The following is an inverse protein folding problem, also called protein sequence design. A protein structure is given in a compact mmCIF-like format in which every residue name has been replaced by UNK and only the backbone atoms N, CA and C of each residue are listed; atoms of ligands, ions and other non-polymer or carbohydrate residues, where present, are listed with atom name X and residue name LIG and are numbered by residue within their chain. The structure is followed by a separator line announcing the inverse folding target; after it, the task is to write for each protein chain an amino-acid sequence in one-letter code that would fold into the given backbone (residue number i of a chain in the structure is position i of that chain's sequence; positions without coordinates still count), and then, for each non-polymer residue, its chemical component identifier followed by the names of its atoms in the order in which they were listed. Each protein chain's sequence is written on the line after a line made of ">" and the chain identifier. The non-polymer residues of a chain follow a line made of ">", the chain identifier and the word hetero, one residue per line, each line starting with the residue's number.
data_IF_276519441604
#
_entry.id   IF_276519441604
#
_cell.length_a   1.000
_cell.length_b   1.000
_cell.length_c   1.000
_cell.angle_alpha   90.00
_cell.angle_beta   90.00
_cell.angle_gamma   90.00
#
_symmetry.space_group_name_H-M   'P 1'
#
loop_
_entity.id
_entity.type
_entity.pdbx_description
1 polymer ?
#
# COMPACT_ATOMS: atom_id res chain seq x y z
N UNK A 1 -1.71 31.90 -2.87
CA UNK A 1 -2.48 31.03 -3.80
C UNK A 1 -3.23 30.36 -3.23
N UNK A 2 -4.37 29.78 -3.86
CA UNK A 2 -5.21 29.04 -3.60
C UNK A 2 -5.00 27.63 -2.50
N UNK A 3 -5.65 27.37 -1.72
CA UNK A 3 -4.78 26.10 -0.65
C UNK A 3 -5.61 24.92 -1.56
N UNK A 4 -4.08 24.19 -2.14
CA UNK A 4 -4.18 22.72 -2.75
C UNK A 4 -5.44 21.47 -2.10
N UNK A 5 -6.55 20.90 -2.66
CA UNK A 5 -7.40 20.12 -2.10
C UNK A 5 -6.61 18.37 -2.34
N UNK A 6 -6.56 17.83 -1.66
CA UNK A 6 -6.41 16.34 -1.92
C UNK A 6 -7.57 15.55 -1.12
N UNK A 7 -7.85 14.50 -2.30
CA UNK A 7 -8.59 14.10 -1.99
C UNK A 7 -8.34 12.00 -1.99
N UNK A 8 -7.97 11.21 -0.87
CA UNK A 8 -7.64 10.21 -0.81
C UNK A 8 -8.27 9.10 -0.78
N UNK A 9 -8.24 7.87 -1.18
CA UNK A 9 -9.05 6.64 -0.44
C UNK A 9 -8.52 5.68 -0.21
N UNK A 10 -8.72 5.14 1.10
CA UNK A 10 -7.83 4.42 1.40
C UNK A 10 -7.11 4.91 2.77
N UNK A 11 -7.50 6.34 3.20
CA UNK A 11 -6.93 7.29 4.24
C UNK A 11 -6.68 6.37 5.40
N UNK A 12 -7.29 5.34 5.83
CA UNK A 12 -7.19 4.50 7.07
C UNK A 12 -6.47 3.80 6.77
N UNK A 13 -5.51 3.26 5.58
CA UNK A 13 -4.46 2.04 5.48
C UNK A 13 -3.39 2.81 5.68
N UNK A 14 -2.31 1.94 5.89
CA UNK A 14 -0.81 2.47 6.27
C UNK A 14 -0.59 3.57 5.37
N UNK A 15 -0.22 3.10 3.61
CA UNK A 15 -0.13 4.44 2.84
C UNK A 15 -1.25 5.39 3.04
N UNK A 16 -2.47 5.81 3.19
CA UNK A 16 -3.15 6.56 3.44
C UNK A 16 -2.63 7.66 4.22
N UNK A 17 -2.30 6.86 5.62
CA UNK A 17 -2.17 7.44 6.75
C UNK A 17 -0.82 8.36 6.51
N UNK A 18 0.44 7.74 5.95
CA UNK A 18 1.45 8.92 5.93
C UNK A 18 1.14 9.99 4.59
N UNK A 19 0.72 9.74 3.90
CA UNK A 19 0.40 10.68 2.71
C UNK A 19 -0.38 11.44 3.32
N UNK A 20 -1.57 11.03 4.27
CA UNK A 20 -2.42 12.40 4.82
C UNK A 20 -1.41 13.19 5.68
N UNK A 21 -0.37 12.96 6.64
CA UNK A 21 0.10 13.45 7.47
C UNK A 21 1.37 14.80 6.29
N UNK A 22 2.29 13.72 5.10
CA UNK A 22 2.63 14.31 4.22
C UNK A 22 2.17 15.47 3.72
N UNK A 23 0.76 15.35 2.79
CA UNK A 23 0.29 16.72 2.56
C UNK A 23 -0.34 17.63 3.55
N UNK A 24 -0.63 17.27 4.37
CA UNK A 24 -0.82 18.37 5.62
C UNK A 24 0.13 18.66 6.05
N UNK A 25 1.71 18.48 5.68
CA UNK A 25 2.71 19.09 6.10
C UNK A 25 3.38 20.09 5.22
N UNK A 26 2.15 20.08 3.80
CA UNK A 26 2.88 21.21 2.53
C UNK A 26 2.11 21.56 1.99
N UNK A 27 1.07 21.38 3.35
CA UNK A 27 -0.09 23.00 3.11
C UNK A 27 -1.47 22.36 2.53
N UNK A 28 -1.67 21.36 2.11
CA UNK A 28 -2.99 21.03 1.27
C UNK A 28 -3.85 20.74 2.51
N UNK A 29 -5.35 21.28 1.77
CA UNK A 29 -6.78 20.96 2.76
C UNK A 29 -6.85 19.10 2.33
N UNK A 30 -6.90 18.43 3.13
CA UNK A 30 -6.64 16.66 2.95
C UNK A 30 -8.18 16.29 3.02
N UNK A 31 -8.64 15.58 2.19
CA UNK A 31 -9.85 14.68 2.47
C UNK A 31 -9.58 13.61 2.54
N UNK A 32 -10.76 12.67 2.89
CA UNK A 32 -10.57 11.47 3.11
C UNK A 32 -11.96 10.63 2.61
N UNK A 33 -11.85 9.27 1.96
CA UNK A 33 -12.88 8.49 1.73
C UNK A 33 -12.72 7.44 2.97
N UNK A 34 -13.79 7.11 3.82
CA UNK A 34 -13.79 6.40 4.63
C UNK A 34 -15.23 5.12 4.84
N UNK A 35 -15.27 4.01 4.92
CA UNK A 35 -16.20 3.17 4.74
C UNK A 35 -16.92 3.17 6.24
N UNK A 36 -18.36 3.32 5.93
CA UNK A 36 -19.14 3.22 6.89
C UNK A 36 -19.48 1.91 7.55
N UNK A 37 -18.61 1.27 9.07
CA UNK A 37 -18.56 0.58 9.76
C UNK A 37 -19.72 0.46 10.62
N UNK A 38 -20.08 -0.13 10.80
CA UNK A 38 -21.06 -0.42 12.33
C UNK A 38 -20.24 -0.72 13.46
N UNK A 39 -19.46 -0.28 13.97
CA UNK A 39 -18.66 0.48 14.98
C UNK A 39 -19.05 1.14 16.37
N UNK A 40 -19.63 0.80 17.04
CA UNK A 40 -19.64 1.39 17.93
C UNK A 40 -18.31 2.37 18.01
N UNK A 41 -16.98 2.39 18.84
CA UNK A 41 -15.84 2.60 18.73
C UNK A 41 -15.14 2.81 17.55
N UNK A 42 -15.07 4.57 16.70
CA UNK A 42 -14.58 5.08 15.68
C UNK A 42 -12.96 4.82 15.60
N UNK A 43 -12.56 4.45 17.05
CA UNK A 43 -10.98 4.58 17.37
C UNK A 43 -10.15 3.67 16.43
N UNK A 44 -11.34 2.14 16.76
CA UNK A 44 -10.76 1.15 16.08
C UNK A 44 -9.63 1.26 14.39
N UNK A 45 -10.85 1.62 13.69
CA UNK A 45 -10.50 1.89 12.59
C UNK A 45 -9.53 2.59 11.97
N UNK A 46 -9.67 3.97 12.80
CA UNK A 46 -9.25 5.53 12.56
C UNK A 46 -7.92 6.10 13.51
N UNK A 47 -7.51 4.43 13.77
CA UNK A 47 -6.55 4.71 15.12
C UNK A 47 -5.16 5.05 14.31
N UNK A 48 -5.13 5.02 12.66
CA UNK A 48 -3.51 5.58 11.70
C UNK A 48 -3.68 7.02 11.68
N UNK A 49 -5.17 7.42 11.92
CA UNK A 49 -5.64 8.83 11.43
C UNK A 49 -5.50 9.57 12.49
N UNK A 50 -5.52 9.37 14.55
CA UNK A 50 -5.95 9.94 15.10
C UNK A 50 -4.99 10.95 15.58
N UNK A 51 -3.91 11.08 15.32
CA UNK A 51 -2.92 12.52 15.63
C UNK A 51 -3.13 13.48 14.62
N UNK A 52 -3.79 13.22 13.70
CA UNK A 52 -4.23 14.20 12.98
C UNK A 52 -5.91 14.64 12.24
N UNK A 53 -6.24 13.64 13.09
CA UNK A 53 -8.32 13.63 12.66
C UNK A 53 -9.21 14.83 12.83
N UNK A 54 -8.58 15.83 13.66
CA UNK A 54 -9.40 16.87 14.05
C UNK A 54 -8.92 17.82 12.20
N UNK A 55 -7.81 17.44 11.60
CA UNK A 55 -7.13 18.00 10.32
C UNK A 55 -7.62 17.62 8.92
N UNK A 56 -8.10 16.42 9.07
CA UNK A 56 -8.82 15.48 7.67
C UNK A 56 -10.46 16.11 7.49
N UNK A 57 -10.48 16.50 6.68
CA UNK A 57 -12.16 16.08 6.09
C UNK A 57 -12.25 14.97 5.68
N UNK A 58 -13.06 14.26 6.68
CA UNK A 58 -13.44 12.51 6.45
C UNK A 58 -14.86 12.90 5.73
N UNK A 59 -15.15 12.00 4.44
CA UNK A 59 -16.25 11.69 3.72
C UNK A 59 -16.72 10.08 3.85
N UNK A 60 -17.92 9.88 4.42
CA UNK A 60 -18.32 8.40 3.90
C UNK A 60 -18.86 8.02 2.47
N UNK A 61 -18.33 6.45 2.53
CA UNK A 61 -18.39 6.21 1.21
C UNK A 61 -17.68 5.00 1.05
N UNK A 62 -17.65 4.25 0.03
CA UNK A 62 -17.68 2.89 -0.53
C UNK A 62 -17.39 2.80 -1.97
N UNK A 63 -16.07 2.61 -2.41
CA UNK A 63 -15.65 2.13 -3.87
C UNK A 63 -16.99 1.23 -4.68
N UNK A 64 -17.66 0.83 -3.81
CA UNK A 64 -18.95 -0.18 -4.84
C UNK A 64 -19.97 1.04 -5.15
N UNK A 65 -20.30 2.46 -4.69
CA UNK A 65 -20.85 2.73 -4.83
C UNK A 65 -20.81 4.37 -6.07
N UNK A 66 -21.17 4.11 -7.14
CA UNK A 66 -20.94 5.43 -8.28
C UNK A 66 -21.26 6.07 -7.39
N UNK A 67 -22.47 6.47 -7.16
CA UNK A 67 -23.53 7.74 -6.67
C UNK A 67 -23.20 8.57 -5.50
N UNK A 68 -22.00 7.66 -4.50
CA UNK A 68 -21.61 7.95 -3.51
C UNK A 68 -20.18 8.89 -3.75
N UNK A 69 -19.49 8.29 -4.63
CA UNK A 69 -18.04 8.59 -5.31
C UNK A 69 -18.21 9.69 -5.83
N UNK A 70 -19.29 9.63 -6.52
CA UNK A 70 -19.22 10.97 -7.64
C UNK A 70 -20.16 12.35 -7.39
N UNK A 71 -20.82 12.12 -5.73
CA UNK A 71 -21.39 13.09 -4.76
C UNK A 71 -20.22 13.83 -4.47
N UNK A 72 -18.96 12.73 -3.65
CA UNK A 72 -17.66 13.70 -3.39
C UNK A 72 -16.79 14.11 -4.10
N UNK A 73 -16.97 13.82 -5.12
CA UNK A 73 -15.94 14.09 -6.30
C UNK A 73 -16.43 15.47 -6.84
N UNK A 74 -18.17 15.69 -6.59
CA UNK A 74 -18.71 17.08 -7.21
C UNK A 74 -18.28 17.96 -5.85
N UNK A 75 -18.35 17.66 -4.93
CA UNK A 75 -18.68 18.25 -3.61
C UNK A 75 -17.52 19.33 -3.52
N UNK A 76 -16.47 18.30 -3.21
CA UNK A 76 -14.88 18.50 -2.69
C UNK A 76 -13.89 19.45 -4.06
N UNK A 77 -14.51 18.78 -5.25
CA UNK A 77 -13.51 19.09 -6.29
C UNK A 77 -11.88 19.41 -6.20
N UNK A 78 -11.14 18.08 -6.04
CA UNK A 78 -9.87 18.13 -5.53
C UNK A 78 -9.33 18.41 -6.65
N UNK A 79 -8.05 18.78 -6.51
CA UNK A 79 -6.91 19.40 -7.11
C UNK A 79 -6.01 17.78 -7.78
N UNK A 80 -5.73 16.89 -6.78
CA UNK A 80 -5.17 15.78 -6.56
C UNK A 80 -5.97 14.90 -6.05
N UNK A 81 -6.06 13.22 -6.93
CA UNK A 81 -6.37 12.30 -5.76
C UNK A 81 -5.72 11.21 -6.35
N UNK A 82 -5.74 10.44 -5.33
CA UNK A 82 -4.94 9.77 -4.75
C UNK A 82 -5.63 7.87 -4.49
N UNK A 83 -5.55 7.22 -5.49
CA UNK A 83 -6.71 6.45 -5.36
C UNK A 83 -5.97 4.71 -4.34
N UNK A 84 -5.26 4.74 -3.07
CA UNK A 84 -4.93 3.67 -2.21
C UNK A 84 -5.88 2.45 -2.15
N UNK A 85 -7.25 2.77 -2.06
CA UNK A 85 -8.21 2.11 -1.20
C UNK A 85 -8.53 0.52 -2.38
N UNK A 86 -8.32 -0.60 -1.59
CA UNK A 86 -8.10 -1.77 -2.74
C UNK A 86 -8.71 -3.01 -1.30
N UNK A 87 -8.78 -4.02 -1.87
CA UNK A 87 -8.84 -5.40 -0.83
C UNK A 87 -7.69 -5.98 -1.49
N UNK A 88 -6.60 -5.88 -0.66
CA UNK A 88 -4.83 -5.73 -0.56
C UNK A 88 -4.53 -6.67 -0.27
N UNK A 89 -5.06 -7.58 0.50
CA UNK A 89 -4.68 -9.10 1.52
C UNK A 89 -4.30 -9.90 -0.04
N UNK A 90 -3.46 -10.47 -0.11
CA UNK A 90 -3.59 -11.25 -1.57
C UNK A 90 -4.24 -12.56 -1.10
N UNK A 91 -4.12 -13.33 -0.09
CA UNK A 91 -4.61 -14.62 0.04
C UNK A 91 -6.34 -14.26 0.38
N UNK A 92 -6.91 -13.37 0.63
CA UNK A 92 -8.23 -13.67 0.75
C UNK A 92 -8.68 -13.00 -0.62
N UNK A 93 -7.63 -12.81 -1.78
CA UNK A 93 -8.54 -12.52 -3.18
C UNK A 93 -8.62 -13.92 -3.69
N UNK A 94 -8.07 -15.15 -2.85
CA UNK A 94 -8.16 -16.47 -3.68
C UNK A 94 -9.35 -17.17 -2.84
N UNK A 95 -9.77 -16.27 -1.69
CA UNK A 95 -11.38 -17.28 -1.12
C UNK A 95 -12.11 -16.01 -1.35
N UNK A 96 -12.13 -14.42 -1.84
CA UNK A 96 -13.04 -13.97 -2.18
C UNK A 96 -12.75 -13.46 -3.25
N UNK A 97 -13.08 -13.94 -4.46
CA UNK A 97 -12.75 -13.35 -5.86
C UNK A 97 -13.62 -12.08 -6.47
N UNK A 98 -14.79 -12.88 -6.09
CA UNK A 98 -15.82 -11.98 -7.07
C UNK A 98 -16.02 -10.19 -6.15
N UNK A 99 -16.09 -10.49 -4.73
CA UNK A 99 -15.81 -9.29 -4.01
C UNK A 99 -14.52 -8.41 -4.09
N UNK A 100 -13.43 -9.08 -4.90
CA UNK A 100 -11.87 -8.36 -4.87
C UNK A 100 -12.39 -8.00 -5.93
N UNK A 101 -12.79 -8.73 -6.75
CA UNK A 101 -13.07 -7.92 -8.21
C UNK A 101 -13.95 -6.79 -8.39
N UNK A 102 -14.53 -6.61 -7.62
CA UNK A 102 -16.07 -6.20 -7.86
C UNK A 102 -14.91 -4.60 -6.92
N UNK A 103 -14.69 -4.89 -5.50
CA UNK A 103 -14.17 -3.50 -4.92
C UNK A 103 -13.28 -2.94 -5.70
N UNK A 104 -12.03 -3.69 -6.62
CA UNK A 104 -11.07 -2.99 -6.96
C UNK A 104 -10.92 -2.79 -8.43
N UNK A 105 -11.61 -3.44 -9.49
CA UNK A 105 -11.60 -2.86 -10.99
C UNK A 105 -12.77 -2.01 -10.83
N UNK A 106 -14.11 -2.24 -10.71
CA UNK A 106 -15.18 -1.40 -10.65
C UNK A 106 -15.20 -0.12 -9.70
N UNK A 107 -14.52 -0.12 -8.97
CA UNK A 107 -14.36 1.25 -7.51
C UNK A 107 -12.96 1.99 -8.57
N UNK A 108 -12.35 1.11 -8.89
CA UNK A 108 -11.28 2.37 -10.18
C UNK A 108 -11.63 2.76 -10.52
N UNK A 109 -12.59 2.17 -11.66
CA UNK A 109 -13.25 2.55 -12.73
C UNK A 109 -14.59 4.25 -12.43
N UNK A 110 -15.29 3.28 -11.37
CA UNK A 110 -15.98 4.58 -10.81
C UNK A 110 -15.27 5.72 -10.59
N UNK A 111 -14.51 6.08 -9.39
CA UNK A 111 -13.42 6.93 -9.40
C UNK A 111 -13.29 8.10 -10.64
N UNK A 112 -12.33 7.28 -11.89
CA UNK A 112 -11.66 7.51 -12.78
C UNK A 112 -13.14 7.93 -13.94
N UNK A 113 -14.38 7.47 -13.73
CA UNK A 113 -15.42 8.14 -14.26
C UNK A 113 -15.95 9.16 -13.21
N UNK A 114 -15.90 9.61 -12.35
CA UNK A 114 -16.70 10.36 -11.41
C UNK A 114 -15.45 11.78 -11.91
N UNK A 115 -14.15 11.22 -11.48
CA UNK A 115 -13.08 12.32 -12.15
C UNK A 115 -13.51 13.03 -13.44
N UNK A 116 -13.48 12.44 -14.07
CA UNK A 116 -13.71 12.96 -15.91
C UNK A 116 -14.90 13.82 -16.11
N UNK A 117 -16.24 13.32 -14.92
CA UNK A 117 -17.17 13.95 -15.82
C UNK A 117 -17.10 15.15 -14.78
N UNK A 118 -17.00 15.34 -13.01
CA UNK A 118 -17.28 16.07 -12.55
C UNK A 118 -15.89 17.09 -12.14
N UNK A 119 -14.73 16.67 -12.16
CA UNK A 119 -13.30 17.63 -11.98
C UNK A 119 -12.06 16.85 -13.03
N UNK A 120 -12.08 16.95 -14.14
CA UNK A 120 -10.84 16.47 -14.98
C UNK A 120 -10.20 17.31 -14.73
N UNK A 121 -9.57 18.73 -13.93
CA UNK A 121 -8.47 18.66 -14.09
C UNK A 121 -7.62 17.95 -12.77
N UNK A 122 -8.50 17.36 -12.22
CA UNK A 122 -7.63 16.82 -11.26
C UNK A 122 -6.57 15.32 -11.73
N UNK A 123 -5.26 16.33 -11.14
CA UNK A 123 -4.25 14.95 -11.45
C UNK A 123 -4.91 13.66 -10.49
N UNK A 124 -5.08 12.60 -11.11
CA UNK A 124 -4.77 11.33 -10.55
C UNK A 124 -3.93 9.93 -10.54
N UNK A 125 -3.47 9.89 -9.35
CA UNK A 125 -2.66 8.39 -8.93
C UNK A 125 -3.68 7.09 -8.67
N UNK A 126 -3.00 6.44 -9.45
CA UNK A 126 -3.21 4.88 -9.30
C UNK A 126 -2.02 4.23 -8.42
N UNK A 127 -3.14 3.30 -6.85
CA UNK A 127 -1.78 2.68 -6.83
C UNK A 127 -1.52 1.13 -7.68
N UNK A 128 -0.28 0.95 -8.40
CA UNK A 128 -0.28 -0.12 -8.75
C UNK A 128 0.54 -1.18 -7.50
N UNK A 129 0.71 -2.16 -8.00
CA UNK A 129 1.63 -3.15 -7.17
C UNK A 129 1.90 -4.44 -8.02
N UNK A 130 3.82 -4.28 -7.66
CA UNK A 130 4.59 -5.54 -8.20
C UNK A 130 4.33 -7.08 -8.46
N UNK A 131 2.84 -7.44 -7.53
CA UNK A 131 2.03 -8.55 -7.98
C UNK A 131 1.30 -8.20 -9.24
N UNK A 132 1.38 -7.58 -9.90
CA UNK A 132 1.17 -7.56 -11.21
C UNK A 132 2.11 -8.10 -11.91
N UNK A 133 3.36 -8.19 -12.21
CA UNK A 133 4.52 -8.89 -12.90
C UNK A 133 4.04 -10.51 -12.50
N UNK A 134 3.93 -10.82 -10.91
CA UNK A 134 3.50 -12.01 -11.17
C UNK A 134 4.72 -13.41 -11.58
N UNK A 135 4.16 -13.98 -12.42
CA UNK A 135 5.67 -15.25 -12.48
C UNK A 135 6.25 -14.42 -13.76
N UNK A 136 7.67 -13.48 -13.19
CA UNK A 136 8.04 -12.82 -13.65
C UNK A 136 9.32 -13.77 -14.87
N UNK A 137 9.57 -13.11 -16.22
CA UNK A 137 10.33 -13.97 -17.37
C UNK A 137 11.55 -13.56 -17.32
N UNK A 138 11.67 -11.93 -16.33
CA UNK A 138 12.89 -10.98 -16.24
C UNK A 138 12.92 -10.56 -15.42
N UNK A 139 14.44 -10.30 -14.98
CA UNK A 139 14.79 -9.63 -13.01
C UNK A 139 15.66 -8.77 -13.52
N UNK A 140 16.03 -7.67 -12.62
CA UNK A 140 14.70 -6.56 -12.25
C UNK A 140 13.68 -6.02 -12.80
N UNK A 141 12.46 -6.05 -12.54
CA UNK A 141 11.13 -5.21 -13.48
C UNK A 141 11.24 -3.98 -13.18
N UNK A 142 11.07 -3.80 -14.91
CA UNK A 142 10.73 -2.79 -14.76
C UNK A 142 9.58 -1.78 -15.54
N UNK A 143 9.23 -0.90 -16.16
CA UNK A 143 7.87 -0.17 -16.10
C UNK A 143 7.49 -1.01 -18.03
N UNK A 144 8.53 -1.76 -18.80
CA UNK A 144 8.02 -2.00 -19.62
C UNK A 144 7.78 -4.06 -19.43
N UNK A 145 8.52 -4.33 -18.50
CA UNK A 145 8.51 -5.86 -18.24
C UNK A 145 7.19 -6.46 -18.13
N UNK A 146 6.23 -7.15 -18.48
CA UNK A 146 5.17 -7.65 -19.07
C UNK A 146 4.64 -8.52 -17.44
N UNK A 147 3.57 -7.82 -17.43
CA UNK A 147 2.78 -8.56 -16.62
C UNK A 147 2.24 -10.37 -16.74
N UNK A 148 2.48 -10.56 -15.52
CA UNK A 148 1.50 -11.78 -15.92
C UNK A 148 1.15 -12.51 -14.20
N UNK A 149 -0.08 -11.80 -13.72
CA UNK A 149 -0.24 -11.66 -12.56
C UNK A 149 -0.61 -13.57 -12.23
N UNK A 150 -0.48 -13.46 -10.51
CA UNK A 150 -0.54 -14.81 -10.20
C UNK A 150 -1.75 -15.02 -9.02
N UNK A 151 -2.56 -14.11 -9.06
CA UNK A 151 -3.86 -14.03 -7.94
C UNK A 151 -4.98 -12.88 -8.83
N UNK A 152 -5.87 -13.22 -8.03
CA UNK A 152 -7.07 -12.19 -8.50
C UNK A 152 -6.85 -10.83 -7.85
N UNK A 153 -6.09 -10.50 -7.40
CA UNK A 153 -5.65 -9.33 -7.16
C UNK A 153 -4.59 -8.27 -7.74
N UNK A 154 -3.67 -9.76 -7.75
CA UNK A 154 -2.75 -8.92 -8.93
C UNK A 154 -3.36 -8.62 -10.57
N UNK A 155 -4.43 -9.28 -11.17
CA UNK A 155 -5.09 -9.24 -11.92
C UNK A 155 -6.03 -8.24 -11.98
N UNK A 156 -6.60 -7.90 -10.66
CA UNK A 156 -7.63 -6.87 -10.37
C UNK A 156 -6.38 -5.19 -10.65
N UNK A 157 -4.81 -5.43 -9.99
CA UNK A 157 -4.39 -4.21 -10.02
C UNK A 157 -3.83 -3.93 -11.27
N UNK A 158 -3.54 -5.00 -12.35
CA UNK A 158 -3.25 -4.58 -13.94
C UNK A 158 -4.47 -4.15 -14.51
N UNK A 159 -5.98 -4.76 -14.02
CA UNK A 159 -6.87 -4.17 -14.51
C UNK A 159 -7.42 -2.47 -14.70
N UNK A 160 -6.87 -2.02 -13.23
CA UNK A 160 -6.61 -0.93 -12.72
C UNK A 160 -5.66 -0.41 -13.46
N UNK A 161 -4.53 -0.47 -13.93
CA UNK A 161 -3.46 0.19 -14.65
C UNK A 161 -3.65 0.82 -15.84
N UNK A 162 -4.57 -0.59 -16.73
CA UNK A 162 -4.95 -0.22 -17.91
C UNK A 162 -6.32 0.50 -18.11
N UNK A 163 -6.90 0.75 -16.91
CA UNK A 163 -7.56 1.89 -17.01
C UNK A 163 -7.35 3.04 -16.99
N UNK A 164 -6.29 3.35 -15.71
CA UNK A 164 -5.60 4.60 -15.72
C UNK A 164 -4.99 4.90 -17.05
N UNK A 165 -4.27 3.69 -17.59
CA UNK A 165 -3.94 4.37 -19.12
C UNK A 165 -5.20 4.65 -19.74
N UNK A 166 -5.76 3.94 -20.03
CA UNK A 166 -7.08 4.10 -20.75
C UNK A 166 -7.35 5.48 -20.68
N UNK A 167 -7.50 5.92 -19.83
CA UNK A 167 -8.09 7.25 -19.01
C UNK A 167 -7.18 8.48 -19.48
N UNK A 168 -5.99 8.37 -19.42
CA UNK A 168 -4.83 9.37 -19.70
C UNK A 168 -5.02 9.89 -21.30
N UNK A 169 -4.63 8.39 -22.27
CA UNK A 169 -4.78 8.41 -23.62
C UNK A 169 -6.14 8.70 -24.55
N UNK A 170 -7.39 8.35 -23.77
CA UNK A 170 -8.64 8.52 -24.48
C UNK A 170 -9.59 9.92 -24.10
N UNK A 171 -9.25 10.53 -23.10
CA UNK A 171 -9.86 11.86 -22.27
C UNK A 171 -8.59 12.80 -21.86
N UNK A 172 -7.05 12.68 -22.14
CA UNK A 172 -6.42 13.68 -22.11
C UNK A 172 -6.67 13.88 -20.65
N UNK A 173 -6.84 13.18 -19.57
CA UNK A 173 -7.05 13.06 -18.20
C UNK A 173 -5.18 13.04 -17.47
N UNK A 174 -5.16 13.75 -16.81
CA UNK A 174 -3.93 13.21 -15.98
C UNK A 174 -3.87 12.16 -14.79
N UNK A 175 -3.53 10.87 -15.42
CA UNK A 175 -3.29 9.80 -14.37
C UNK A 175 -2.12 9.09 -14.94
N UNK A 176 -1.70 8.83 -13.57
CA UNK A 176 -0.80 8.16 -13.76
C UNK A 176 -0.55 6.58 -12.70
N UNK A 177 0.48 6.00 -12.60
CA UNK A 177 0.46 4.43 -11.95
C UNK A 177 2.17 4.49 -11.03
N UNK A 178 1.75 4.62 -10.05
CA UNK A 178 2.88 3.74 -9.04
C UNK A 178 2.91 2.21 -9.16
N UNK A 179 3.88 1.75 -9.68
CA UNK A 179 3.81 0.12 -9.81
C UNK A 179 5.03 -0.28 -8.39
N UNK A 180 4.14 -0.39 -7.05
CA UNK A 180 4.83 -0.38 -5.55
C UNK A 180 5.38 -1.20 -5.61
N UNK A 181 6.77 -1.68 -5.80
CA UNK A 181 7.17 -2.66 -4.74
C UNK A 181 6.44 -3.10 -2.85
N UNK A 182 6.88 -4.14 -2.34
CA UNK A 182 6.77 -3.95 -1.18
C UNK A 182 7.30 -3.00 -0.18
N UNK A 183 6.51 -2.06 0.60
CA UNK A 183 6.50 -1.40 1.78
C UNK A 183 5.75 -1.61 2.57
N UNK A 184 6.89 -1.48 3.57
CA UNK A 184 6.36 -1.96 5.05
C UNK A 184 6.10 -0.73 6.15
N UNK A 185 6.05 -0.48 7.05
CA UNK A 185 6.13 0.42 8.28
C UNK A 185 5.58 -0.09 9.83
N UNK A 186 5.85 0.08 10.77
CA UNK A 186 4.77 0.02 11.86
C UNK A 186 2.91 0.42 11.72
N UNK A 187 2.65 0.83 10.95
CA UNK A 187 1.52 0.81 10.58
C UNK A 187 1.20 -0.35 9.56
N UNK A 188 1.50 -1.09 9.36
CA UNK A 188 0.94 -2.18 8.08
C UNK A 188 0.23 -3.02 9.42
N UNK A 189 -0.60 -3.92 8.18
CA UNK A 189 -1.85 -4.69 8.70
C UNK A 189 -0.99 -6.00 9.34
N UNK A 190 -1.72 -6.00 10.46
CA UNK A 190 -1.24 -7.71 11.01
C UNK A 190 -1.18 -8.79 10.17
N UNK A 191 -2.69 -8.96 9.54
CA UNK A 191 -2.29 -10.05 8.43
C UNK A 191 -1.29 -10.16 7.90
N UNK A 192 -0.31 -9.32 7.55
CA UNK A 192 1.00 -9.33 6.21
C UNK A 192 2.21 -9.89 7.38
N UNK A 193 2.89 -10.39 6.47
CA UNK A 193 4.09 -11.13 7.17
C UNK A 193 4.98 -10.81 7.56
N UNK A 194 5.47 -8.83 7.72
CA UNK A 194 6.31 -8.54 8.24
C UNK A 194 5.88 -8.38 9.68
N UNK A 195 4.36 -7.35 9.30
CA UNK A 195 3.70 -7.08 11.13
C UNK A 195 3.54 -8.32 11.51
N UNK A 196 3.48 -9.51 11.06
CA UNK A 196 2.93 -10.53 11.72
C UNK A 196 3.85 -11.07 12.49
N UNK A 197 5.29 -11.11 11.75
CA UNK A 197 6.82 -11.18 12.59
C UNK A 197 7.10 -10.21 13.86
N UNK A 198 6.73 -9.12 13.27
CA UNK A 198 7.37 -7.83 14.32
C UNK A 198 6.42 -7.99 15.66
N UNK A 199 4.92 -7.82 15.31
CA UNK A 199 4.52 -8.26 16.61
C UNK A 199 4.57 -9.63 17.43
N UNK A 200 4.30 -10.41 16.71
CA UNK A 200 4.21 -11.88 17.79
C UNK A 200 5.58 -11.80 18.04
N UNK A 201 7.12 -11.55 17.54
CA UNK A 201 8.19 -11.53 18.24
C UNK A 201 8.11 -10.75 19.52
N UNK A 202 7.42 -9.66 19.23
CA UNK A 202 7.45 -8.87 20.24
C UNK A 202 6.18 -9.70 21.67
N UNK A 203 5.47 -10.09 21.33
CA UNK A 203 4.55 -10.73 22.61
C UNK A 203 5.05 -12.63 23.23
N UNK A 204 6.12 -12.96 22.13
CA UNK A 204 7.69 -13.58 22.11
C UNK A 204 8.30 -12.97 23.43
N UNK A 205 8.72 -12.02 23.49
CA UNK A 205 9.49 -11.69 24.29
C UNK A 205 9.23 -11.63 25.81
N UNK A 206 7.90 -10.53 25.38
CA UNK A 206 6.88 -10.73 27.08
C UNK A 206 6.52 -11.39 27.22
N UNK A 207 6.89 -13.12 27.00
CA UNK A 207 6.41 -14.24 27.53
C UNK A 207 4.94 -14.34 27.19
N UNK A 208 3.72 -13.63 25.93
CA UNK A 208 2.59 -14.02 25.60
C UNK A 208 2.59 -15.10 25.06
N UNK A 209 3.31 -15.38 24.28
CA UNK A 209 3.18 -16.23 22.51
C UNK A 209 4.53 -16.90 22.82
N UNK A 210 4.50 -18.32 22.59
CA UNK A 210 5.93 -19.48 22.10
C UNK A 210 6.06 -19.56 20.34
N UNK A 211 4.84 -19.14 19.88
CA UNK A 211 5.50 -19.58 18.58
C UNK A 211 4.78 -18.65 17.30
N UNK A 212 5.46 -18.56 16.64
CA UNK A 212 5.19 -17.87 14.94
C UNK A 212 5.06 -18.44 13.82
N UNK A 213 3.52 -18.51 13.61
CA UNK A 213 3.69 -19.82 12.63
C UNK A 213 3.35 -18.88 11.35
N UNK A 214 4.49 -19.45 10.02
CA UNK A 214 4.11 -18.75 8.94
C UNK A 214 4.23 -19.87 7.67
N UNK A 215 4.39 -19.20 6.60
CA UNK A 215 4.24 -20.39 5.27
C UNK A 215 5.81 -20.39 4.56
N UNK A 216 5.82 -19.98 3.12
CA UNK A 216 7.36 -20.09 2.73
C UNK A 216 8.22 -18.57 3.29
N UNK A 217 9.07 -19.13 4.15
CA UNK A 217 9.48 -17.93 4.47
C UNK A 217 11.20 -17.91 3.34
N UNK A 218 11.51 -18.20 2.52
CA UNK A 218 12.72 -18.29 1.58
C UNK A 218 12.11 -17.06 0.49
N UNK A 219 10.43 -17.25 0.45
CA UNK A 219 10.05 -16.15 -0.41
C UNK A 219 11.16 -14.90 -0.57
N UNK A 220 11.64 -14.43 -2.10
CA UNK A 220 12.36 -12.69 -2.12
C UNK A 220 10.93 -11.72 -2.82
N UNK A 221 11.47 -10.80 -1.64
CA UNK A 221 10.65 -9.64 -1.86
C UNK A 221 11.66 -8.37 -1.25
N UNK A 222 11.48 -6.81 -2.54
CA UNK A 222 11.81 -5.98 -2.55
C UNK A 222 11.26 -5.29 -1.55
N UNK A 223 11.25 -5.00 0.07
CA UNK A 223 10.91 -3.96 0.93
C UNK A 223 11.45 -2.60 1.44
N UNK A 224 10.74 -1.58 1.08
CA UNK A 224 11.21 -0.17 1.71
C UNK A 224 10.30 0.26 2.40
N UNK A 225 10.45 1.45 2.75
CA UNK A 225 9.73 2.49 3.85
C UNK A 225 8.45 3.04 3.08
N UNK A 226 7.29 2.74 4.03
CA UNK A 226 5.92 3.45 3.21
C UNK A 226 6.30 5.13 3.58
N UNK A 227 6.56 5.28 4.15
CA UNK A 227 6.96 6.89 4.30
C UNK A 227 7.58 7.64 3.44
N UNK A 228 8.28 6.47 2.22
CA UNK A 228 9.30 7.34 1.47
C UNK A 228 8.40 6.94 0.51
N UNK A 229 7.66 5.85 0.14
CA UNK A 229 6.82 5.77 -1.15
C UNK A 229 5.78 6.61 -1.14
N UNK A 230 5.34 6.99 -0.25
CA UNK A 230 3.93 7.90 -0.26
C UNK A 230 4.91 9.95 -1.00
N UNK A 231 6.07 10.15 -0.56
CA UNK A 231 6.42 10.84 -1.00
C UNK A 231 6.27 10.52 -2.77
N UNK A 232 7.03 9.77 -3.13
CA UNK A 232 6.87 9.28 -4.93
C UNK A 232 5.77 9.55 -5.02
N UNK A 233 4.16 9.16 -4.15
CA UNK A 233 3.10 9.37 -5.12
C UNK A 233 2.67 10.94 -5.08
N UNK A 234 3.20 11.55 -4.46
CA UNK A 234 3.14 13.12 -4.28
C UNK A 234 3.57 13.69 -5.58
N UNK A 235 4.83 13.22 -5.21
CA UNK A 235 6.39 13.44 -6.98
C UNK A 235 5.42 13.10 -8.27
N UNK A 236 5.16 11.99 -8.17
CA UNK A 236 4.32 11.60 -9.39
C UNK A 236 3.71 12.58 -10.16
N UNK A 237 2.22 13.20 -9.04
CA UNK A 237 1.42 14.30 -9.36
C UNK A 237 1.74 15.90 -9.89
N UNK A 238 3.03 15.82 -9.21
CA UNK A 238 3.27 17.30 -9.68
C UNK A 238 4.69 17.32 -10.53
N UNK A 239 4.26 16.10 -11.83
CA UNK A 239 5.53 16.35 -12.97
C UNK A 239 4.69 17.18 -14.30
N UNK A 240 5.19 17.43 -14.89
CA UNK A 240 4.67 18.54 -15.91
C UNK A 240 3.66 17.05 -17.16
N UNK A 241 3.89 16.14 -17.14
CA UNK A 241 3.31 15.18 -17.86
C UNK A 241 2.92 13.77 -17.11
N UNK A 242 1.92 13.34 -17.30
CA UNK A 242 1.66 11.95 -16.49
C UNK A 242 2.60 10.92 -17.15
N UNK A 243 3.25 10.02 -15.92
CA UNK A 243 3.81 8.82 -16.81
C UNK A 243 3.98 7.68 -15.32
N UNK A 244 3.87 6.10 -16.00
CA UNK A 244 3.86 5.30 -14.59
C UNK A 244 5.09 5.12 -14.26
N UNK A 245 5.74 4.41 -13.06
CA UNK A 245 6.69 4.74 -12.42
C UNK A 245 6.56 2.91 -11.62
N UNK A 246 8.06 2.54 -11.63
CA UNK A 246 8.05 1.15 -11.04
C UNK A 246 8.93 2.18 -9.47
N UNK A 247 8.08 1.60 -8.33
CA UNK A 247 9.02 2.31 -7.15
C UNK A 247 9.52 1.19 -6.41
N UNK A 248 10.95 1.04 -5.96
CA UNK A 248 11.14 0.38 -5.13
C UNK A 248 12.88 0.49 -4.94
N UNK A 249 13.10 -0.37 -4.15
CA UNK A 249 14.64 -0.11 -3.17
C UNK A 249 15.54 -0.87 -4.53
N UNK A 250 15.11 -2.02 -5.15
CA UNK A 250 16.35 -2.92 -5.94
C UNK A 250 16.92 -3.44 -5.31
N UNK A 251 16.45 -4.22 -4.30
CA UNK A 251 17.12 -5.25 -3.57
C UNK A 251 16.19 -6.09 -3.07
N UNK A 252 16.35 -7.24 -3.07
CA UNK A 252 15.69 -8.34 -2.46
C UNK A 252 16.22 -9.05 -1.21
N UNK A 253 15.03 -9.26 -0.30
CA UNK A 253 15.64 -9.88 0.74
C UNK A 253 14.47 -11.32 1.27
N UNK A 254 14.83 -12.35 1.86
CA UNK A 254 13.64 -13.28 2.45
C UNK A 254 13.30 -12.69 3.58
N UNK A 255 12.19 -13.57 3.88
CA UNK A 255 11.32 -13.85 5.07
C UNK A 255 11.96 -13.84 6.19
N UNK A 256 12.84 -15.11 6.26
CA UNK A 256 14.35 -15.37 6.63
C UNK A 256 15.01 -14.49 7.14
N UNK A 257 15.33 -14.00 6.17
CA UNK A 257 16.26 -12.84 6.90
C UNK A 257 15.95 -11.93 7.69
N UNK A 258 14.30 -11.08 7.41
CA UNK A 258 13.91 -10.43 8.46
C UNK A 258 13.49 -11.17 9.68
N UNK A 259 13.26 -12.32 9.90
CA UNK A 259 13.42 -13.16 10.99
C UNK A 259 14.06 -13.53 11.74
N UNK A 260 15.67 -12.93 11.30
CA UNK A 260 17.00 -13.46 11.98
C UNK A 260 17.58 -11.78 12.40
N UNK A 261 17.17 -11.02 11.70
CA UNK A 261 17.16 -9.41 11.92
C UNK A 261 16.49 -9.25 13.47
N UNK A 262 15.22 -9.73 13.25
CA UNK A 262 14.21 -9.16 14.63
C UNK A 262 14.58 -10.43 15.79
N UNK A 263 14.58 -11.58 15.21
CA UNK A 263 15.21 -12.57 16.83
C UNK A 263 16.60 -12.56 17.26
N UNK A 264 17.36 -12.09 16.37
CA UNK A 264 18.66 -11.51 17.23
C UNK A 264 18.54 -10.40 17.93
N UNK A 265 18.06 -8.69 17.31
CA UNK A 265 17.93 -8.05 18.80
C UNK A 265 16.65 -8.75 19.83
N UNK A 266 16.12 -9.84 19.97
CA UNK A 266 15.62 -10.01 20.86
C UNK A 266 16.73 -10.95 21.78
N UNK A 267 17.89 -11.33 21.44
CA UNK A 267 18.90 -12.41 21.58
C UNK A 267 18.40 -13.84 21.78
N UNK A 268 17.36 -13.85 20.81
CA UNK A 268 16.99 -15.21 20.57
C UNK A 268 17.05 -15.92 19.24
N UNK A 269 17.07 -17.52 18.81
CA UNK A 269 16.87 -18.13 18.14
C UNK A 269 15.31 -18.12 17.44
N UNK A 270 14.94 -17.53 16.21
CA UNK A 270 13.86 -17.77 15.85
C UNK A 270 13.69 -18.93 15.40
N UNK A 271 14.40 -20.27 15.28
CA UNK A 271 13.71 -21.63 14.73
C UNK A 271 13.76 -21.91 16.12
N UNK A 272 13.70 -22.01 17.24
CA UNK A 272 13.03 -22.67 18.07
C UNK A 272 11.54 -21.83 18.62
N UNK A 273 11.23 -20.94 17.35
CA UNK A 273 9.84 -20.41 17.64
C UNK A 273 8.62 -20.26 16.29
N UNK A 274 9.36 -20.76 15.43
CA UNK A 274 8.98 -20.95 13.84
C UNK A 274 8.45 -22.21 13.91
N UNK A 275 6.54 -22.19 13.46
CA UNK A 275 6.21 -23.03 13.00
C UNK A 275 6.20 -22.77 11.67
N UNK A 276 6.17 -24.03 10.45
CA UNK A 276 6.23 -23.51 9.02
C UNK A 276 4.79 -24.27 9.18
N UNK A 277 3.73 -23.37 8.73
CA UNK A 277 2.14 -24.20 8.42
C UNK A 277 1.55 -24.15 6.88
N UNK A 278 1.14 -24.94 6.59
CA UNK A 278 0.81 -25.20 4.81
C UNK A 278 -0.42 -24.60 4.48
N UNK A 279 -1.36 -23.87 5.70
CA UNK A 279 -2.01 -23.16 5.46
C UNK A 279 -1.61 -21.55 4.97
N UNK A 280 -0.64 -21.75 5.05
CA UNK A 280 -0.23 -20.04 4.69
C UNK A 280 0.61 -19.73 3.77
N UNK A 281 1.23 -20.86 3.05
CA UNK A 281 1.46 -21.10 1.43
C UNK A 281 0.19 -20.93 0.58
N UNK A 282 0.84 -19.82 -0.61
CA UNK A 282 -0.27 -19.71 -1.35
C UNK A 282 -0.56 -20.52 -3.04
N UNK A 283 -1.90 -20.74 -3.47
CA UNK A 283 -1.62 -21.74 -4.20
C UNK A 283 -0.84 -21.80 -5.44
N UNK A 284 -0.58 -20.17 -5.67
CA UNK A 284 0.17 -19.77 -7.01
C UNK A 284 1.48 -18.56 -6.04
N UNK A 285 2.28 -18.93 -5.44
CA UNK A 285 3.77 -18.28 -5.21
C UNK A 285 4.65 -17.76 -6.29
N UNK A 286 4.51 -16.33 -5.61
CA UNK A 286 5.82 -15.67 -6.56
C UNK A 286 7.22 -15.78 -5.77
N UNK A 287 8.13 -16.68 -6.80
CA UNK A 287 9.57 -17.09 -5.79
C UNK A 287 10.43 -15.14 -5.85
N UNK A 288 10.05 -14.95 -6.73
CA UNK A 288 10.83 -13.10 -6.24
C UNK A 288 10.21 -11.83 -7.05
N UNK A 289 10.55 -10.95 -6.50
CA UNK A 289 10.08 -9.62 -7.44
C UNK A 289 11.35 -8.77 -6.73
N UNK A 290 11.76 -8.18 -7.76
CA UNK A 290 12.97 -7.05 -7.71
C UNK A 290 12.52 -6.08 -7.96
N UNK A 291 12.72 -4.50 -7.65
CA UNK A 291 12.57 -3.14 -8.79
C UNK A 291 13.39 -3.10 -9.70
N UNK A 292 13.25 -2.69 -11.27
CA UNK A 292 14.21 -1.96 -11.32
C UNK A 292 13.38 -0.09 -11.41
N UNK A 293 14.48 0.53 -10.38
CA UNK A 293 13.56 1.72 -10.40
C UNK A 293 14.85 3.03 -10.69
N UNK A 294 15.19 2.94 -11.71
CA UNK A 294 16.17 3.65 -13.00
C UNK A 294 15.60 4.51 -12.98
N UNK A 295 14.08 4.42 -13.53
CA UNK A 295 13.32 5.42 -14.22
C UNK A 295 12.60 6.71 -13.13
N UNK A 296 12.40 5.92 -11.76
CA UNK A 296 12.02 6.91 -10.99
C UNK A 296 13.45 7.64 -9.94
N UNK A 297 14.56 7.10 -10.18
CA UNK A 297 15.75 7.46 -10.38
C UNK A 297 16.06 8.89 -10.80
N UNK A 298 15.92 8.58 -12.25
CA UNK A 298 16.46 9.81 -12.65
C UNK A 298 15.39 10.76 -12.99
N UNK A 299 14.00 10.52 -13.57
CA UNK A 299 12.80 11.55 -12.92
C UNK A 299 12.57 12.08 -11.96
N UNK A 300 12.12 11.41 -10.69
CA UNK A 300 11.63 11.36 -9.72
C UNK A 300 12.81 12.34 -8.32
N UNK A 301 14.23 11.57 -8.91
CA UNK A 301 14.73 11.41 -7.80
C UNK A 301 14.88 10.41 -6.45
N UNK A 302 14.05 9.59 -7.16
CA UNK A 302 13.75 8.37 -6.10
C UNK A 302 15.20 8.28 -5.39
N UNK A 303 15.31 8.15 -4.48
CA UNK A 303 16.83 7.55 -3.71
C UNK A 303 16.18 7.11 -1.89
N UNK A 304 15.50 6.01 -1.90
CA UNK A 304 15.32 5.66 -0.61
C UNK A 304 16.44 5.22 0.46
N UNK A 305 16.65 5.67 2.09
CA UNK A 305 17.09 5.88 3.18
C UNK A 305 17.26 4.94 3.91
N UNK A 306 16.23 4.53 4.27
CA UNK A 306 15.73 3.43 5.12
C UNK A 306 15.85 2.29 4.66
N UNK A 307 16.99 1.41 5.47
CA UNK A 307 17.38 -0.02 4.83
C UNK A 307 16.36 -1.43 5.44
N UNK A 308 17.03 -2.11 4.78
CA UNK A 308 15.94 -3.53 5.55
C UNK A 308 15.90 -3.62 6.82
N UNK A 309 16.94 -3.29 7.47
CA UNK A 309 17.43 -3.84 8.74
C UNK A 309 16.76 -2.77 9.57
N UNK A 310 17.04 -1.37 9.59
CA UNK A 310 15.99 -0.02 9.81
C UNK A 310 15.11 -0.45 9.84
N UNK A 311 14.60 -0.43 8.58
CA UNK A 311 12.96 -1.46 8.73
C UNK A 311 12.14 -2.19 9.54
N UNK A 312 12.94 -3.46 9.31
CA UNK A 312 12.57 -4.29 10.07
C UNK A 312 12.58 -4.39 11.91
N UNK A 313 13.78 -3.58 12.50
CA UNK A 313 14.19 -3.03 14.03
C UNK A 313 12.83 -2.30 13.78
N UNK A 314 12.54 -1.16 12.90
CA UNK A 314 11.61 0.05 13.39
C UNK A 314 10.54 -0.45 13.79
N UNK A 315 9.87 -1.49 12.91
CA UNK A 315 8.60 -2.07 12.89
C UNK A 315 8.40 -3.34 14.38
N UNK A 316 9.48 -3.90 14.66
CA UNK A 316 9.73 -4.39 16.15
C UNK A 316 9.75 -3.86 16.99
N UNK A 317 10.56 -3.13 17.49
CA UNK A 317 10.34 -2.15 18.53
C UNK A 317 8.97 -1.34 18.55
N UNK A 318 8.73 -0.92 17.75
CA UNK A 318 7.72 -0.35 17.72
C UNK A 318 5.69 -0.66 18.03
N UNK A 319 6.32 -2.10 18.34
CA UNK A 319 5.34 -3.43 18.58
C UNK A 319 5.43 -3.34 20.03
N UNK A 320 6.54 -3.79 20.24
CA UNK A 320 7.26 -3.81 21.46
C UNK A 320 7.04 -2.54 22.58
N UNK A 321 7.50 -1.83 22.69
CA UNK A 321 6.80 -1.00 23.34
C UNK A 321 5.75 -0.49 23.17
N UNK A 322 4.97 -0.58 22.11
CA UNK A 322 3.14 -0.79 22.52
C UNK A 322 2.62 -1.73 23.54
N UNK A 323 3.39 -2.98 23.11
CA UNK A 323 2.77 -3.65 24.26
C UNK A 323 3.21 -3.89 25.57
N UNK A 324 4.47 -2.85 25.84
CA UNK A 324 4.84 -3.01 26.72
C UNK A 324 4.44 -1.77 28.05
N UNK A 325 3.83 -0.81 27.08
CA UNK A 325 3.02 0.39 27.58
C UNK A 325 1.35 -0.04 27.82
N UNK A 326 1.17 -1.19 27.43
CA UNK A 326 -0.52 -1.92 27.52
C UNK A 326 -1.38 -0.78 26.33
N UNK A 327 -0.81 -0.75 25.63
CA UNK A 327 -1.36 -0.19 24.04
C UNK A 327 -1.77 -1.16 23.20
#
# INVERSE_FOLDING_TARGET
>A
MKQKKALITGITGQDGSYLAEHLLSLGYEVHGIVRRVALEDPTHHLWRLLPIADRLNLHSGTLESFPALYKIFRDVQPDECYHLAAQSFVSISFEDEFSTMQTNINGTHFILAALKDSCPECRFYFAGSSEMFGKVEETPQSETTRFHPRSVYGITKVAGFELTRNYREAYDLFTCTGILFNHESPRRGFEFVTRKISSTAARIKLGMETELRLGNIDAQRDWGFSGEYVKMMHTMLQQENPDDFVIGTGKTHTVREFLQIVFEELNLNFEDHLVIDPRFFRPAEVEILVADPAKARDKLAWNPKVTFEELALSMFRHDYDNLKKGK
#
